data_IF_528151991559
#
_entry.id   IF_528151991559
#
_cell.length_a   1.000
_cell.length_b   1.000
_cell.length_c   1.000
_cell.angle_alpha   90.00
_cell.angle_beta   90.00
_cell.angle_gamma   90.00
#
_symmetry.space_group_name_H-M   'P 1'
#
loop_
_entity.id
_entity.type
_entity.pdbx_description
1 polymer ?
#
# COMPACT_ATOMS: atom_id res chain seq x y z
N UNK A 1 13.65 -10.55 -5.35
CA UNK A 1 14.55 -11.01 -4.11
C UNK A 1 14.14 -9.91 -2.40
N UNK A 2 14.13 -10.89 -1.42
CA UNK A 2 13.74 -10.25 -0.01
C UNK A 2 14.91 -9.05 -0.01
N UNK A 3 14.56 -8.56 0.22
CA UNK A 3 15.82 -7.53 0.76
C UNK A 3 15.77 -7.21 2.22
N UNK A 4 16.89 -8.06 2.90
CA UNK A 4 17.10 -8.33 4.40
C UNK A 4 17.56 -9.16 5.22
N UNK A 5 18.26 -9.04 6.25
CA UNK A 5 18.55 -10.25 7.00
C UNK A 5 17.37 -10.87 7.52
N UNK A 6 17.39 -12.25 7.24
CA UNK A 6 16.05 -13.14 8.59
C UNK A 6 16.85 -13.68 9.39
N UNK A 7 16.20 -14.05 10.10
CA UNK A 7 16.29 -15.60 10.99
C UNK A 7 14.93 -15.76 11.16
N UNK A 8 14.77 -17.33 11.10
CA UNK A 8 14.09 -18.46 10.55
C UNK A 8 12.95 -17.80 10.29
N UNK A 9 13.23 -17.46 8.79
CA UNK A 9 12.03 -16.48 7.75
C UNK A 9 11.50 -15.27 8.04
N UNK A 10 11.50 -14.69 9.56
CA UNK A 10 11.32 -13.31 9.49
C UNK A 10 12.13 -12.44 9.11
N UNK A 11 11.74 -11.20 9.21
CA UNK A 11 13.07 -10.09 9.02
C UNK A 11 13.47 -9.87 10.39
N UNK A 12 14.74 -9.28 10.38
CA UNK A 12 15.41 -9.20 11.11
C UNK A 12 14.99 -8.28 12.25
N UNK A 13 14.65 -6.99 11.09
CA UNK A 13 14.23 -5.86 11.67
C UNK A 13 12.48 -5.58 11.77
N UNK A 14 12.22 -5.24 13.01
CA UNK A 14 10.85 -5.38 12.89
C UNK A 14 10.37 -4.08 12.38
N UNK A 15 8.73 -4.17 12.41
CA UNK A 15 8.20 -3.54 11.51
C UNK A 15 8.42 -1.76 11.90
N UNK A 16 7.45 -0.90 11.34
CA UNK A 16 6.90 -1.06 9.95
C UNK A 16 8.12 -1.31 8.79
N UNK A 17 7.29 -1.84 7.47
CA UNK A 17 8.39 -2.61 6.52
C UNK A 17 7.65 -1.80 5.76
N UNK A 18 7.00 -1.13 5.33
CA UNK A 18 7.07 0.11 4.45
C UNK A 18 5.95 1.22 5.10
N UNK A 19 5.97 2.61 4.98
CA UNK A 19 5.97 3.59 5.36
C UNK A 19 5.44 4.52 4.62
N UNK A 20 4.40 5.55 4.37
CA UNK A 20 4.67 6.43 3.72
C UNK A 20 4.54 7.65 5.18
N UNK A 21 5.18 8.74 4.96
CA UNK A 21 5.97 9.92 5.47
C UNK A 21 5.47 11.13 4.85
N UNK A 22 4.86 12.15 5.39
CA UNK A 22 4.45 13.36 5.35
C UNK A 22 5.57 14.11 6.49
N UNK A 23 6.28 14.86 5.31
CA UNK A 23 7.38 16.24 5.58
C UNK A 23 6.50 17.36 5.94
N UNK A 24 6.71 18.58 6.52
CA UNK A 24 6.60 19.64 6.81
C UNK A 24 8.06 20.27 6.27
N UNK A 25 7.65 20.75 4.83
CA UNK A 25 9.19 21.64 3.96
C UNK A 25 9.54 22.71 4.40
N UNK A 26 8.63 23.45 5.74
CA UNK A 26 8.99 24.41 6.44
C UNK A 26 9.22 24.80 7.66
N UNK A 27 9.27 23.59 8.95
CA UNK A 27 9.77 23.12 9.55
C UNK A 27 11.03 22.11 9.90
N UNK A 28 10.81 21.20 8.30
CA UNK A 28 12.05 20.79 8.11
C UNK A 28 11.43 19.06 8.93
N UNK A 29 10.22 19.02 9.56
CA UNK A 29 10.08 17.85 10.51
C UNK A 29 9.22 16.44 9.87
N UNK A 30 8.96 15.82 10.31
CA UNK A 30 8.01 14.51 9.77
C UNK A 30 6.44 15.12 10.35
N UNK A 31 5.23 15.20 9.93
CA UNK A 31 4.21 15.91 10.02
C UNK A 31 3.22 14.45 10.52
N UNK A 32 2.98 13.19 10.22
CA UNK A 32 3.16 11.71 10.17
C UNK A 32 3.70 11.05 9.34
N UNK A 33 3.53 9.70 10.02
CA UNK A 33 4.26 8.67 9.18
C UNK A 33 3.34 7.46 9.30
N UNK A 34 2.92 6.84 8.87
CA UNK A 34 1.82 5.07 8.90
C UNK A 34 2.72 4.49 8.50
N UNK A 35 2.46 3.37 8.53
CA UNK A 35 2.52 1.58 7.65
C UNK A 35 1.61 2.08 6.61
N UNK A 36 2.64 1.71 5.33
CA UNK A 36 0.97 0.92 4.31
C UNK A 36 1.40 0.16 3.35
N UNK A 37 0.20 -0.71 3.44
CA UNK A 37 0.31 -1.58 3.01
C UNK A 37 -0.53 -2.89 3.88
N UNK A 38 -0.56 -3.92 3.71
CA UNK A 38 -0.91 -4.96 4.52
C UNK A 38 0.47 -5.89 5.35
N UNK A 39 0.14 -6.66 5.99
CA UNK A 39 1.21 -7.42 6.34
C UNK A 39 1.85 -8.46 5.72
N UNK A 40 2.96 -8.59 4.96
CA UNK A 40 3.48 -9.40 3.86
C UNK A 40 2.81 -10.99 4.47
N UNK A 41 2.51 -11.98 3.79
CA UNK A 41 1.77 -13.48 4.24
C UNK A 41 2.93 -14.00 4.67
N UNK A 42 4.15 -13.97 4.26
CA UNK A 42 5.04 -14.91 4.84
C UNK A 42 5.42 -14.06 6.43
N UNK A 43 4.77 -13.42 6.61
CA UNK A 43 4.95 -12.41 8.43
C UNK A 43 3.86 -13.04 9.28
N UNK A 44 2.50 -12.64 8.16
CA UNK A 44 1.52 -12.50 9.22
C UNK A 44 0.91 -14.48 9.06
N UNK A 45 1.56 -15.42 7.93
CA UNK A 45 0.91 -16.98 8.39
C UNK A 45 2.27 -17.48 8.75
N UNK A 46 3.54 -16.55 9.70
CA UNK A 46 4.33 -17.59 10.07
C UNK A 46 4.27 -18.44 11.21
N UNK A 47 4.81 -19.54 11.50
CA UNK A 47 4.31 -20.59 12.62
C UNK A 47 4.77 -19.64 13.55
N UNK A 48 5.90 -18.84 14.06
CA UNK A 48 6.07 -18.78 15.14
C UNK A 48 5.48 -17.14 16.13
N UNK A 49 4.41 -16.46 14.90
CA UNK A 49 3.64 -15.47 15.55
C UNK A 49 1.96 -15.90 15.41
N UNK A 50 1.95 -16.98 15.24
CA UNK A 50 0.06 -18.37 15.44
C UNK A 50 -0.17 -17.34 16.93
N UNK A 51 -1.59 -16.83 16.68
CA UNK A 51 -1.88 -16.71 17.94
C UNK A 51 -1.77 -15.28 18.79
N UNK A 52 -0.68 -14.54 17.73
CA UNK A 52 -0.38 -13.02 17.89
C UNK A 52 -1.28 -12.24 16.80
N UNK A 53 -2.04 -11.78 17.55
CA UNK A 53 -2.58 -10.00 17.43
C UNK A 53 -1.61 -9.07 16.65
N UNK A 54 -1.46 -9.21 15.08
CA UNK A 54 -0.20 -8.60 14.49
C UNK A 54 -1.27 -7.20 13.93
N UNK A 55 -1.00 -5.70 14.53
CA UNK A 55 -1.07 -4.55 14.05
C UNK A 55 -0.48 -4.46 12.13
N UNK A 56 -1.12 -3.52 11.44
CA UNK A 56 -0.43 -4.02 10.29
C UNK A 56 0.74 -3.47 9.88
N UNK A 57 1.59 -3.78 9.45
CA UNK A 57 3.06 -3.74 9.56
C UNK A 57 3.51 -2.83 8.20
N UNK A 58 3.03 -2.81 7.18
CA UNK A 58 2.91 -2.49 5.73
C UNK A 58 4.04 -3.30 4.75
N UNK A 59 3.99 -2.86 3.75
CA UNK A 59 4.59 -3.79 3.01
C UNK A 59 5.87 -2.85 2.18
N UNK A 60 7.25 -3.38 2.00
CA UNK A 60 8.28 -3.03 1.71
C UNK A 60 8.06 -2.71 -0.40
N UNK A 61 7.76 -1.76 -0.64
CA UNK A 61 7.15 -1.46 -1.78
C UNK A 61 8.14 -0.80 -2.16
N UNK A 62 7.73 -0.28 -3.73
CA UNK A 62 8.05 1.25 -4.65
C UNK A 62 7.11 1.67 -5.28
N UNK A 63 6.10 2.02 -4.92
CA UNK A 63 4.82 2.61 -5.82
C UNK A 63 4.90 4.34 -5.75
N UNK A 64 4.46 4.65 -6.87
CA UNK A 64 4.40 6.01 -6.84
C UNK A 64 2.83 6.54 -6.13
N UNK A 65 2.93 7.58 -5.78
CA UNK A 65 1.37 8.45 -5.21
C UNK A 65 1.02 9.53 -5.74
N UNK A 66 -0.07 9.81 -5.25
CA UNK A 66 -0.88 10.46 -6.04
C UNK A 66 -1.62 11.79 -4.64
N UNK A 67 -0.90 13.24 -4.98
CA UNK A 67 -1.88 13.72 -3.58
C UNK A 67 -2.41 14.40 -4.34
N UNK A 68 -3.86 14.95 -3.65
CA UNK A 68 -5.08 15.77 -4.38
C UNK A 68 -5.04 17.00 -3.48
N UNK A 69 -5.85 17.15 -3.64
CA UNK A 69 -6.22 18.68 -2.71
C UNK A 69 -6.47 18.58 -1.20
N UNK A 70 -7.26 17.03 -0.43
CA UNK A 70 -7.57 16.35 0.80
C UNK A 70 -6.84 15.12 0.67
N UNK A 71 -6.47 13.86 -0.40
CA UNK A 71 -6.27 12.76 -0.25
C UNK A 71 -4.81 12.77 -0.87
N UNK A 72 -4.23 11.58 -0.07
CA UNK A 72 -3.39 10.75 -0.84
C UNK A 72 -4.05 9.53 -1.19
N UNK A 73 -3.34 8.98 -2.12
CA UNK A 73 -3.88 7.48 -2.92
C UNK A 73 -2.64 7.15 -3.46
N UNK A 74 -1.89 5.44 -2.48
CA UNK A 74 -1.17 5.05 -3.10
C UNK A 74 -2.00 3.11 -3.13
N UNK A 75 -1.31 2.54 -3.75
CA UNK A 75 -1.33 0.94 -4.37
C UNK A 75 -0.86 0.11 -3.34
N UNK A 76 -0.88 -0.94 -3.30
CA UNK A 76 -0.06 -2.00 -2.18
C UNK A 76 1.00 -2.23 -3.70
N UNK A 77 2.08 -2.85 -3.41
CA UNK A 77 3.02 -3.29 -4.37
C UNK A 77 3.35 -4.78 -4.61
N UNK A 78 2.53 -5.05 -3.59
CA UNK A 78 2.25 -6.58 -2.94
C UNK A 78 1.14 -7.85 -2.97
N UNK A 79 1.09 -8.71 -3.74
CA UNK A 79 -0.89 -9.63 -3.12
C UNK A 79 -0.23 -10.13 -2.22
N UNK A 80 -1.42 -10.19 -1.08
CA UNK A 80 -1.86 -10.76 -0.01
C UNK A 80 -3.01 -11.19 0.53
N UNK A 81 -3.19 -12.32 0.90
CA UNK A 81 -4.02 -13.25 1.03
C UNK A 81 -5.00 -12.27 2.72
N UNK A 82 -5.94 -11.82 1.85
CA UNK A 82 -7.37 -11.51 2.69
C UNK A 82 -7.87 -12.84 3.46
N UNK A 83 -8.57 -11.75 4.92
CA UNK A 83 -9.55 -12.80 5.73
C UNK A 83 -10.68 -14.03 4.97
N UNK A 84 -10.77 -14.21 3.61
CA UNK A 84 -11.53 -15.07 2.54
C UNK A 84 -10.99 -16.01 2.06
N UNK A 85 -9.49 -15.69 2.28
CA UNK A 85 -8.43 -16.48 1.42
C UNK A 85 -7.81 -16.19 -0.08
N UNK A 86 -8.50 -15.31 -0.48
CA UNK A 86 -8.53 -14.08 -2.03
C UNK A 86 -7.39 -13.80 -1.72
N UNK A 87 -6.32 -13.66 -2.66
CA UNK A 87 -4.86 -12.73 -3.02
C UNK A 87 -5.36 -11.65 -3.70
N UNK A 88 -5.44 -10.45 -3.22
CA UNK A 88 -5.17 -9.20 -3.59
C UNK A 88 -4.56 -8.15 -3.42
N UNK A 89 -3.98 -6.97 -4.15
CA UNK A 89 -3.52 -5.57 -3.41
C UNK A 89 -4.33 -5.20 -3.39
N UNK A 90 -4.63 -3.51 -2.99
CA UNK A 90 -5.55 -2.97 -2.05
C UNK A 90 -4.81 -1.59 -2.85
N UNK A 91 -5.41 -0.39 -3.36
CA UNK A 91 -5.96 1.39 -3.13
C UNK A 91 -6.32 1.70 -2.36
N UNK A 92 -5.13 2.38 -1.59
CA UNK A 92 -5.69 2.82 -0.18
C UNK A 92 -5.69 4.62 -0.59
N UNK A 93 -6.57 4.96 0.12
CA UNK A 93 -6.83 6.62 0.05
C UNK A 93 -6.42 6.86 1.82
N UNK A 94 -6.02 8.14 1.62
CA UNK A 94 -5.22 8.49 3.33
C UNK A 94 -5.66 10.37 3.35
N UNK A 95 -6.35 10.81 4.34
CA UNK A 95 -6.34 11.54 4.43
C UNK A 95 -5.01 12.66 4.75
N UNK A 96 -4.87 13.32 3.65
CA UNK A 96 -3.54 13.96 3.41
C UNK A 96 -2.86 15.06 4.85
N UNK A 97 -3.63 14.98 5.62
CA UNK A 97 -3.62 16.29 6.49
C UNK A 97 -2.89 15.14 7.66
N UNK A 98 -3.59 14.03 8.00
CA UNK A 98 -3.60 13.03 9.22
C UNK A 98 -2.86 11.85 9.69
N UNK A 99 -2.55 11.40 7.49
CA UNK A 99 -2.12 9.84 7.36
C UNK A 99 -3.44 8.76 7.91
N UNK A 100 -4.58 9.32 7.85
CA UNK A 100 -5.88 8.72 8.39
C UNK A 100 -6.50 7.77 7.17
N UNK A 101 -6.39 6.96 7.36
CA UNK A 101 -6.77 5.92 5.88
C UNK A 101 -8.62 6.10 5.88
N UNK A 102 -9.00 6.61 5.17
CA UNK A 102 -10.23 6.88 4.51
C UNK A 102 -10.92 5.84 3.25
N UNK A 103 -10.26 5.19 3.01
CA UNK A 103 -10.64 4.08 1.97
C UNK A 103 -9.97 3.12 1.52
N UNK A 104 -10.32 1.93 1.31
CA UNK A 104 -9.41 1.12 -0.24
C UNK A 104 -10.22 0.25 -0.96
N UNK A 105 -9.94 -0.21 -2.16
CA UNK A 105 -10.40 -0.42 -3.13
C UNK A 105 -9.92 -1.78 -3.13
N UNK A 106 -10.27 -3.01 -3.92
CA UNK A 106 -9.08 -4.35 -4.28
C UNK A 106 -8.88 -3.91 -5.15
N UNK A 107 -7.73 -4.45 -5.92
CA UNK A 107 -6.87 -4.70 -7.03
C UNK A 107 -6.74 -5.46 -7.68
N UNK A 108 -6.66 -6.31 -9.12
CA UNK A 108 -6.25 -7.52 -9.60
C UNK A 108 -5.09 -8.07 -9.22
N UNK A 109 -4.66 -6.84 -9.08
CA UNK A 109 -2.72 -6.89 -9.29
C UNK A 109 -2.38 -5.86 -8.14
N UNK A 110 -1.12 -6.01 -7.98
CA UNK A 110 -0.11 -4.77 -7.45
C UNK A 110 -0.18 -3.39 -8.22
N UNK A 111 0.19 -2.70 -7.51
CA UNK A 111 0.33 -1.48 -8.56
C UNK A 111 1.75 -1.46 -8.75
N UNK A 112 1.96 -0.83 -10.22
CA UNK A 112 3.91 -1.18 -10.69
C UNK A 112 3.72 0.20 -11.63
N UNK A 113 2.66 1.39 -11.47
CA UNK A 113 3.28 2.88 -11.92
C UNK A 113 2.51 3.70 -11.20
N UNK A 114 3.41 5.05 -10.92
CA UNK A 114 2.24 6.24 -10.37
C UNK A 114 0.71 6.28 -10.61
N UNK A 115 -0.14 6.45 -9.72
CA UNK A 115 -1.63 7.07 -10.20
C UNK A 115 -1.36 8.13 -10.61
N UNK A 116 -2.45 8.55 -11.63
CA UNK A 116 -2.66 10.00 -12.23
C UNK A 116 -4.29 10.11 -11.85
N UNK A 117 -4.82 11.60 -12.13
CA UNK A 117 -6.36 11.70 -12.24
C UNK A 117 -6.66 12.60 -12.68
N UNK A 118 -7.77 12.40 -13.87
CA UNK A 118 -8.54 13.54 -14.80
C UNK A 118 -9.61 13.89 -14.31
N UNK A 119 -10.32 14.44 -14.74
CA UNK A 119 -11.98 14.85 -15.14
C UNK A 119 -12.81 14.73 -16.65
N UNK A 120 -13.66 13.88 -16.52
CA UNK A 120 -14.25 13.95 -17.91
C UNK A 120 -15.79 13.62 -17.88
N UNK A 121 -16.63 14.51 -18.02
CA UNK A 121 -17.77 14.78 -18.74
C UNK A 121 -18.26 15.55 -16.71
N UNK A 122 -17.25 15.99 -16.06
CA UNK A 122 -17.88 16.43 -14.77
C UNK A 122 -17.69 14.65 -13.85
N UNK A 123 -17.38 14.17 -13.84
CA UNK A 123 -16.85 13.03 -13.04
C UNK A 123 -15.30 13.08 -13.15
N UNK A 124 -14.50 12.51 -11.48
CA UNK A 124 -13.55 12.10 -11.44
C UNK A 124 -12.91 10.77 -12.03
N UNK A 125 -11.91 10.55 -12.48
CA UNK A 125 -11.05 9.34 -12.61
C UNK A 125 -10.11 8.80 -11.57
N UNK A 126 -9.11 7.87 -11.37
CA UNK A 126 -8.18 7.57 -11.11
C UNK A 126 -7.69 6.50 -12.15
N UNK A 127 -6.53 6.54 -12.85
CA UNK A 127 -5.80 6.04 -13.15
C UNK A 127 -4.42 5.33 -13.18
N UNK A 128 -4.06 3.79 -12.68
CA UNK A 128 -3.11 3.62 -12.28
C UNK A 128 -2.71 2.03 -12.90
N UNK A 129 -1.39 2.00 -13.12
CA UNK A 129 -0.40 0.52 -13.81
C UNK A 129 -0.91 -0.39 -12.68
N UNK A 130 -1.39 -1.65 -13.29
CA UNK A 130 -1.06 -2.57 -12.50
C UNK A 130 -0.42 -3.32 -12.95
N UNK A 131 0.34 -4.42 -12.59
CA UNK A 131 1.23 -5.93 -12.64
C UNK A 131 1.82 -6.60 -11.44
N UNK A 132 1.87 -7.53 -12.13
CA UNK A 132 2.74 -8.24 -11.01
C UNK A 132 2.22 -9.14 -10.75
N UNK A 133 2.71 -10.55 -9.57
CA UNK A 133 1.87 -11.85 -9.16
C UNK A 133 0.96 -12.38 -10.57
N UNK A 134 2.16 -12.73 -11.81
CA UNK A 134 1.67 -13.54 -12.85
C UNK A 134 0.54 -12.92 -13.57
N UNK A 135 -0.07 -11.85 -13.27
CA UNK A 135 -0.89 -10.73 -13.70
C UNK A 135 0.08 -9.92 -15.07
N UNK A 136 -0.61 -9.83 -15.84
CA UNK A 136 0.03 -9.24 -17.19
C UNK A 136 -0.85 -7.65 -17.41
N UNK A 137 0.47 -6.70 -17.58
CA UNK A 137 0.29 -4.97 -17.31
C UNK A 137 -1.13 -4.67 -17.79
N UNK A 138 -2.02 -3.97 -17.26
CA UNK A 138 -2.84 -3.57 -17.16
C UNK A 138 -2.78 -1.75 -16.69
N UNK A 139 -3.87 -1.10 -17.38
CA UNK A 139 -3.93 0.43 -16.86
C UNK A 139 -5.48 0.07 -16.67
N UNK A 140 -5.60 0.50 -15.37
CA UNK A 140 -7.45 0.72 -14.65
C UNK A 140 -7.53 1.85 -14.42
N UNK A 141 -9.15 2.15 -14.68
CA UNK A 141 -9.13 3.34 -14.27
C UNK A 141 -10.71 3.27 -13.35
N UNK A 142 -10.39 3.80 -12.41
CA UNK A 142 -11.89 4.00 -11.15
C UNK A 142 -12.44 5.24 -11.52
N UNK A 143 -13.68 5.27 -11.40
CA UNK A 143 -14.71 6.23 -11.42
C UNK A 143 -14.82 6.53 -10.06
N UNK A 144 -14.25 7.60 -9.25
CA UNK A 144 -14.92 8.18 -7.80
C UNK A 144 -16.12 8.64 -8.08
#
# INVERSE_FOLDING_TARGET
PPIGIRVQGLPLLKPPYGTISAIDLTEGTIAWQIPHGQTPDRVAQHPMLEGIDLPRTGQNASVGTLVTKTLLIAGEGELTVDENGVRRAMLRAYHKATGAEVGAVALPAPQSGSPMTYMLNGEQYIVLAISGGGYSGELIALRL
#
